data_IF_575589359471
#
_entry.id   IF_575589359471
#
_cell.length_a   1.000
_cell.length_b   1.000
_cell.length_c   1.000
_cell.angle_alpha   90.00
_cell.angle_beta   90.00
_cell.angle_gamma   90.00
#
_symmetry.space_group_name_H-M   'P 1'
#
loop_
_entity.id
_entity.type
_entity.pdbx_description
1 polymer ?
#
# COMPACT_ATOMS: atom_id res chain seq x y z
N UNK A 1 -6.31 35.98 21.59
CA UNK A 1 -5.17 35.82 21.83
C UNK A 1 -4.58 34.66 20.99
N UNK A 2 -4.06 34.53 20.13
CA UNK A 2 -3.69 33.34 19.50
C UNK A 2 -2.20 32.94 20.06
N UNK A 3 -2.42 31.64 20.32
CA UNK A 3 -1.63 30.30 20.45
C UNK A 3 -1.68 29.03 19.83
N UNK A 4 -1.25 29.24 18.25
CA UNK A 4 -1.03 29.07 17.53
C UNK A 4 0.19 27.28 18.02
N UNK A 5 -0.51 26.80 18.53
CA UNK A 5 0.52 25.34 18.78
C UNK A 5 0.92 24.92 17.77
N UNK A 6 1.76 25.40 16.72
CA UNK A 6 2.87 24.38 15.71
C UNK A 6 2.99 23.52 16.32
N UNK A 7 2.58 22.64 16.73
CA UNK A 7 2.77 21.14 16.81
C UNK A 7 3.77 20.56 15.75
N UNK A 8 5.43 20.45 16.45
CA UNK A 8 6.74 20.42 15.02
C UNK A 8 6.08 18.84 15.10
N UNK A 9 5.79 18.40 13.82
CA UNK A 9 5.34 17.25 13.59
C UNK A 9 6.53 16.64 13.49
N UNK A 10 7.13 15.92 14.38
CA UNK A 10 8.44 15.11 14.08
C UNK A 10 8.22 14.13 12.96
N UNK A 11 8.25 14.35 11.67
CA UNK A 11 8.22 13.21 10.37
C UNK A 11 9.65 12.05 11.01
N UNK A 12 9.48 11.59 10.66
CA UNK A 12 10.25 10.08 11.15
C UNK A 12 11.51 10.09 10.38
N UNK A 13 11.70 11.17 9.25
CA UNK A 13 13.26 11.77 8.47
C UNK A 13 12.85 13.40 7.78
N UNK A 14 11.97 14.11 8.70
CA UNK A 14 11.97 15.61 8.48
C UNK A 14 11.30 15.81 7.29
N UNK A 15 11.66 15.01 6.73
CA UNK A 15 10.81 15.58 5.30
C UNK A 15 9.56 15.09 4.66
N UNK A 16 8.30 16.62 4.52
CA UNK A 16 6.85 16.27 4.07
C UNK A 16 6.80 15.28 3.59
N UNK A 17 5.43 14.58 3.98
CA UNK A 17 5.27 13.38 3.56
C UNK A 17 4.71 13.73 2.01
N UNK A 18 4.01 14.84 1.69
CA UNK A 18 3.35 15.23 0.31
C UNK A 18 4.74 14.99 -0.32
N UNK A 19 6.18 15.49 -0.48
CA UNK A 19 7.17 15.81 -1.13
C UNK A 19 7.40 14.04 -1.59
N UNK A 20 7.43 13.27 -0.48
CA UNK A 20 7.93 11.77 -0.09
C UNK A 20 7.10 11.66 -1.02
N UNK A 21 5.43 11.40 -1.67
CA UNK A 21 4.47 10.96 -2.33
C UNK A 21 4.64 11.31 -3.76
N UNK A 22 4.99 12.13 -4.10
CA UNK A 22 5.05 12.99 -5.68
C UNK A 22 6.45 12.40 -5.93
N UNK A 23 7.47 12.49 -5.48
CA UNK A 23 8.63 11.81 -5.50
C UNK A 23 8.72 10.08 -6.04
N UNK A 24 7.45 9.91 -5.11
CA UNK A 24 7.03 8.37 -5.31
C UNK A 24 6.65 8.23 -6.68
N UNK A 25 5.43 9.15 -7.18
CA UNK A 25 4.70 9.04 -7.97
C UNK A 25 5.88 9.60 -9.55
N UNK A 26 6.35 10.41 -9.03
CA UNK A 26 6.96 11.10 -10.26
C UNK A 26 8.41 10.38 -11.18
N UNK A 27 8.83 9.04 -10.09
CA UNK A 27 10.13 8.78 -10.52
C UNK A 27 9.46 7.14 -10.75
N UNK A 28 8.17 6.99 -10.37
CA UNK A 28 7.69 5.53 -10.72
C UNK A 28 7.33 5.99 -12.12
N UNK A 29 6.70 6.88 -12.80
CA UNK A 29 6.24 7.40 -14.18
C UNK A 29 7.62 7.53 -15.12
N UNK A 30 8.99 7.96 -14.28
CA UNK A 30 9.91 8.31 -15.06
C UNK A 30 10.92 6.54 -15.01
N UNK A 31 10.50 5.59 -14.62
CA UNK A 31 11.27 4.25 -14.92
C UNK A 31 10.60 3.76 -16.08
N UNK A 32 8.98 3.68 -15.81
CA UNK A 32 8.43 3.42 -17.17
C UNK A 32 8.80 4.32 -18.13
N UNK A 33 8.94 5.40 -18.17
CA UNK A 33 9.25 6.60 -19.81
C UNK A 33 10.45 5.54 -20.64
N UNK A 34 10.14 5.33 -22.03
CA UNK A 34 10.94 4.97 -22.72
C UNK A 34 12.13 5.57 -22.60
N UNK A 35 12.51 6.90 -23.20
CA UNK A 35 13.55 7.34 -23.21
C UNK A 35 14.40 7.63 -21.33
N UNK A 36 14.37 6.83 -20.63
CA UNK A 36 14.86 6.44 -19.71
C UNK A 36 15.58 4.64 -19.40
N UNK A 37 15.05 3.95 -20.74
CA UNK A 37 15.34 2.64 -20.40
C UNK A 37 17.05 2.47 -19.89
N UNK A 38 17.95 2.96 -20.72
CA UNK A 38 19.25 3.04 -20.70
C UNK A 38 20.01 3.16 -19.22
N UNK A 39 19.07 4.18 -18.40
CA UNK A 39 19.17 4.85 -17.32
C UNK A 39 19.07 4.22 -15.96
N UNK A 40 18.31 2.65 -15.91
CA UNK A 40 17.23 2.13 -15.44
C UNK A 40 18.76 1.62 -14.19
N UNK A 41 19.63 0.91 -14.59
CA UNK A 41 20.89 0.28 -13.87
C UNK A 41 21.19 1.46 -12.51
N UNK A 42 21.38 2.77 -13.57
CA UNK A 42 21.91 3.90 -12.10
C UNK A 42 20.74 4.04 -11.10
N UNK A 43 18.96 3.97 -11.54
CA UNK A 43 18.36 3.97 -10.63
C UNK A 43 18.16 3.23 -9.53
N UNK A 44 18.48 1.36 -10.10
CA UNK A 44 18.85 0.68 -9.39
C UNK A 44 19.88 0.65 -8.44
N UNK A 45 20.51 1.27 -8.91
CA UNK A 45 22.34 1.49 -7.51
C UNK A 45 22.04 2.51 -6.35
N UNK A 46 21.10 3.37 -6.76
CA UNK A 46 20.69 4.13 -6.14
C UNK A 46 19.68 4.05 -5.05
N UNK A 47 18.64 3.12 -5.69
CA UNK A 47 17.85 2.90 -4.63
C UNK A 47 18.45 1.54 -3.62
N UNK A 48 19.41 0.67 -4.32
CA UNK A 48 19.82 0.22 -3.16
C UNK A 48 20.84 0.68 -2.14
N UNK A 49 21.05 1.80 -2.44
CA UNK A 49 22.38 2.07 -1.26
C UNK A 49 21.23 3.01 -0.27
N UNK A 50 19.73 3.33 -0.39
CA UNK A 50 18.93 4.23 0.12
C UNK A 50 18.22 2.91 0.57
N UNK A 51 18.22 1.67 0.33
CA UNK A 51 17.35 0.83 1.31
C UNK A 51 18.50 0.35 2.15
N UNK A 52 20.02 -0.05 1.63
CA UNK A 52 20.86 0.08 2.95
C UNK A 52 20.59 0.72 4.12
N UNK A 53 20.85 1.91 3.86
CA UNK A 53 20.89 3.68 4.63
C UNK A 53 20.05 3.31 5.73
N UNK A 54 18.53 2.68 5.26
CA UNK A 54 17.08 2.91 5.49
C UNK A 54 17.21 1.81 6.67
N UNK A 55 18.12 0.91 6.23
CA UNK A 55 18.17 -1.08 6.90
C UNK A 55 17.05 -1.66 6.58
N UNK A 56 16.61 -1.93 5.01
CA UNK A 56 15.12 -2.28 4.86
C UNK A 56 15.21 -4.34 5.59
N UNK A 57 14.63 -3.94 6.18
CA UNK A 57 14.34 -5.64 6.06
C UNK A 57 14.00 -6.58 5.19
N UNK A 58 14.78 -7.41 4.95
CA UNK A 58 14.87 -8.53 3.82
C UNK A 58 13.50 -9.53 3.64
N UNK A 59 13.19 -9.87 5.39
CA UNK A 59 11.76 -10.48 5.63
C UNK A 59 10.78 -9.92 4.79
N UNK A 60 10.49 -8.54 4.68
CA UNK A 60 9.48 -8.15 3.78
C UNK A 60 9.52 -8.47 2.09
N UNK A 61 10.78 -8.41 1.64
CA UNK A 61 10.86 -9.14 0.40
C UNK A 61 10.95 -10.10 -0.16
N UNK A 62 11.00 -11.59 1.12
CA UNK A 62 10.53 -12.67 0.73
C UNK A 62 9.57 -13.44 -0.14
N UNK A 63 8.36 -13.09 0.85
CA UNK A 63 6.91 -12.65 0.35
C UNK A 63 6.71 -12.25 -0.85
N UNK A 64 7.39 -11.21 -1.73
CA UNK A 64 8.01 -10.56 -3.22
C UNK A 64 8.05 -11.43 -4.00
N UNK A 65 9.26 -12.07 -3.46
CA UNK A 65 10.01 -13.51 -4.91
C UNK A 65 8.97 -14.36 -5.63
N UNK A 66 7.97 -14.86 -4.64
CA UNK A 66 7.33 -15.78 -5.09
C UNK A 66 6.25 -15.05 -6.30
N UNK A 67 5.58 -13.34 -5.78
CA UNK A 67 5.04 -13.21 -6.76
C UNK A 67 5.41 -12.58 -8.03
N UNK A 68 7.08 -12.43 -7.74
CA UNK A 68 7.73 -12.00 -9.56
C UNK A 68 7.91 -13.63 -10.20
N UNK A 69 7.98 -14.64 -9.24
CA UNK A 69 8.60 -15.54 -10.18
C UNK A 69 7.09 -16.00 -10.94
N UNK A 70 5.77 -15.88 -10.35
CA UNK A 70 4.48 -16.34 -11.11
C UNK A 70 4.16 -15.28 -12.10
N UNK A 71 4.62 -13.66 -12.04
CA UNK A 71 4.71 -12.72 -12.81
C UNK A 71 5.38 -13.27 -14.12
N UNK A 72 7.25 -12.88 -14.30
CA UNK A 72 7.71 -13.46 -14.09
C UNK A 72 7.44 -14.81 -15.72
N UNK A 73 6.74 -15.78 -15.34
CA UNK A 73 6.04 -17.02 -15.99
C UNK A 73 5.46 -16.55 -16.91
N UNK A 74 4.11 -15.94 -16.71
CA UNK A 74 3.40 -15.17 -17.39
C UNK A 74 3.46 -14.37 -18.36
N UNK A 75 4.66 -13.32 -18.25
CA UNK A 75 5.02 -11.91 -19.00
C UNK A 75 5.51 -12.77 -19.86
N UNK A 76 6.60 -13.71 -19.67
CA UNK A 76 7.46 -14.66 -20.46
C UNK A 76 6.50 -15.03 -21.96
N UNK A 77 5.21 -15.55 -21.74
CA UNK A 77 4.53 -16.45 -22.17
C UNK A 77 3.57 -15.39 -23.44
N UNK A 78 3.05 -14.44 -22.77
CA UNK A 78 3.02 -13.20 -23.23
C UNK A 78 3.82 -12.61 -24.70
N UNK A 79 4.69 -12.20 -23.96
CA UNK A 79 5.93 -11.54 -24.83
C UNK A 79 6.14 -12.44 -26.00
N UNK A 80 6.59 -13.81 -25.80
CA UNK A 80 6.53 -14.59 -26.63
C UNK A 80 5.59 -15.05 -28.22
N UNK A 81 4.15 -14.20 -27.47
CA UNK A 81 3.02 -14.92 -28.44
C UNK A 81 3.21 -13.57 -29.57
N UNK A 82 3.63 -12.22 -28.71
CA UNK A 82 3.64 -11.07 -29.43
C UNK A 82 4.73 -11.04 -30.16
N UNK A 83 5.44 -11.11 -29.89
CA UNK A 83 7.14 -11.09 -30.45
C UNK A 83 7.71 -12.30 -31.57
N UNK A 84 7.12 -13.33 -31.77
CA UNK A 84 7.39 -14.79 -32.02
C UNK A 84 8.55 -14.89 -32.26
N UNK A 85 9.65 -14.63 -31.23
CA UNK A 85 10.62 -14.87 -30.89
C UNK A 85 11.43 -15.19 -30.16
N UNK A 86 11.87 -16.16 -29.57
CA UNK A 86 12.84 -16.50 -28.20
C UNK A 86 13.50 -14.97 -27.48
N UNK A 87 14.44 -14.75 -28.34
CA UNK A 87 15.49 -13.86 -28.11
C UNK A 87 14.65 -12.39 -27.80
N UNK A 88 13.67 -12.02 -28.73
CA UNK A 88 13.20 -10.64 -28.34
C UNK A 88 12.09 -10.90 -26.94
N UNK A 89 11.82 -11.97 -27.15
CA UNK A 89 10.87 -12.32 -25.73
C UNK A 89 11.56 -12.21 -24.68
N UNK A 90 13.14 -12.41 -24.29
CA UNK A 90 13.80 -12.59 -23.14
C UNK A 90 14.54 -11.19 -23.05
N UNK A 91 14.92 -10.79 -23.94
CA UNK A 91 15.01 -9.16 -24.09
C UNK A 91 14.24 -8.11 -22.81
N UNK A 92 12.90 -8.52 -23.66
CA UNK A 92 11.69 -7.35 -23.79
C UNK A 92 11.19 -7.97 -21.84
N UNK A 93 11.60 -8.93 -21.89
CA UNK A 93 11.08 -9.91 -20.02
C UNK A 93 12.39 -9.53 -19.21
N UNK A 94 13.68 -9.21 -19.50
CA UNK A 94 14.86 -8.54 -18.79
C UNK A 94 14.62 -7.06 -18.70
N UNK A 95 13.96 -6.10 -19.48
CA UNK A 95 13.73 -5.02 -19.44
C UNK A 95 12.42 -4.59 -18.29
N UNK A 96 11.41 -5.70 -18.45
CA UNK A 96 10.27 -5.69 -17.68
C UNK A 96 10.36 -5.90 -16.25
N UNK A 97 11.87 -6.93 -15.90
CA UNK A 97 12.04 -7.32 -14.80
C UNK A 97 12.47 -6.17 -13.83
N UNK A 98 13.20 -5.59 -14.60
CA UNK A 98 14.12 -4.54 -13.92
C UNK A 98 13.32 -3.70 -13.36
N UNK A 99 12.23 -3.06 -14.31
CA UNK A 99 11.48 -2.15 -14.16
C UNK A 99 10.69 -2.24 -12.92
N UNK A 100 9.81 -3.49 -12.94
CA UNK A 100 9.33 -4.14 -12.09
C UNK A 100 10.02 -3.48 -10.50
N UNK A 101 11.00 -4.49 -10.53
CA UNK A 101 11.95 -4.27 -9.68
C UNK A 101 12.44 -2.84 -8.68
N UNK A 102 12.89 -2.18 -9.34
CA UNK A 102 13.02 -0.88 -9.35
C UNK A 102 11.76 -0.45 -8.81
N UNK A 103 10.68 0.14 -9.48
CA UNK A 103 8.98 0.20 -8.84
C UNK A 103 8.97 -0.29 -7.12
N UNK A 104 9.06 -2.03 -7.46
CA UNK A 104 9.14 -2.65 -5.40
C UNK A 104 9.68 -2.21 -4.51
N UNK A 105 11.03 -2.35 -5.01
CA UNK A 105 11.98 -1.47 -4.25
C UNK A 105 11.85 0.15 -3.74
N UNK A 106 11.05 0.77 -4.71
CA UNK A 106 11.27 2.30 -3.96
C UNK A 106 10.05 1.96 -3.45
N UNK A 107 8.75 1.13 -3.53
CA UNK A 107 7.71 1.27 -3.11
C UNK A 107 7.52 0.75 -1.40
N UNK A 108 8.90 0.03 -1.26
CA UNK A 108 9.11 -0.73 0.58
C UNK A 108 9.91 -0.08 0.71
N UNK A 109 11.20 0.71 0.03
CA UNK A 109 11.31 2.11 0.76
C UNK A 109 10.60 3.03 1.34
N UNK A 110 9.51 3.75 0.17
CA UNK A 110 8.76 4.78 0.79
C UNK A 110 7.52 4.23 2.18
N UNK A 111 7.53 2.70 2.12
CA UNK A 111 6.40 1.95 2.71
C UNK A 111 7.06 2.10 4.19
N UNK A 112 8.27 2.20 4.19
CA UNK A 112 9.27 2.20 5.74
C UNK A 112 9.99 3.38 6.09
N UNK A 113 9.61 4.50 5.09
CA UNK A 113 10.16 5.99 5.33
C UNK A 113 8.96 6.67 6.13
N UNK A 114 7.83 6.59 5.41
CA UNK A 114 6.51 7.33 5.44
C UNK A 114 5.45 6.06 6.39
N UNK A 115 4.76 6.04 7.37
CA UNK A 115 3.90 5.75 8.24
C UNK A 115 2.65 5.81 7.79
N UNK A 116 1.61 5.06 7.87
CA UNK A 116 0.02 5.77 7.04
C UNK A 116 -0.14 6.38 7.71
N UNK A 117 -0.14 7.49 9.11
CA UNK A 117 -0.11 8.24 10.05
C UNK A 117 0.16 9.53 9.06
N UNK A 118 1.33 9.53 8.35
CA UNK A 118 1.91 10.63 8.09
C UNK A 118 1.45 10.57 5.95
N UNK A 119 0.98 9.64 5.61
CA UNK A 119 0.70 9.42 3.96
C UNK A 119 -0.82 10.21 3.88
N UNK A 120 -1.58 10.08 5.40
CA UNK A 120 -3.24 11.23 5.29
C UNK A 120 -2.68 12.48 5.62
N UNK A 121 -1.34 13.11 6.06
CA UNK A 121 -0.92 14.46 5.89
C UNK A 121 -0.78 14.45 4.76
N UNK A 122 -0.44 14.13 3.97
CA UNK A 122 0.43 14.21 2.68
C UNK A 122 -0.47 14.13 1.52
N UNK A 123 -1.78 13.25 1.70
CA UNK A 123 -2.63 13.65 0.85
C UNK A 123 -3.77 14.80 1.27
N UNK A 124 -3.61 15.04 2.40
CA UNK A 124 -4.35 16.37 2.89
C UNK A 124 -4.03 17.70 1.65
N UNK A 125 -2.81 17.65 2.18
CA UNK A 125 -1.37 18.81 1.15
C UNK A 125 -1.81 18.78 0.29
N UNK A 126 -2.30 17.27 -0.31
CA UNK A 126 -2.12 17.74 -2.26
C UNK A 126 -3.87 18.19 -2.29
N UNK A 127 -4.23 18.58 -1.74
CA UNK A 127 -5.57 19.14 -1.79
C UNK A 127 -6.86 18.13 -2.11
N UNK A 128 -6.39 17.45 -1.36
CA UNK A 128 -7.77 15.97 -1.28
C UNK A 128 -8.59 16.86 -0.45
N UNK A 129 -10.38 16.28 -1.24
CA UNK A 129 -11.22 16.82 -0.30
C UNK A 129 -10.87 16.47 1.20
N UNK A 130 -11.41 17.31 2.04
CA UNK A 130 -11.38 16.88 3.79
C UNK A 130 -11.85 15.45 3.87
N UNK A 131 -12.90 15.34 3.37
CA UNK A 131 -13.45 14.27 3.99
C UNK A 131 -13.49 13.25 3.49
N UNK A 132 -12.34 12.85 2.17
CA UNK A 132 -11.48 11.76 1.98
C UNK A 132 -10.61 11.48 2.80
N UNK A 133 -9.88 12.64 2.97
CA UNK A 133 -8.68 12.39 4.19
C UNK A 133 -9.38 12.10 5.42
N UNK A 134 -10.55 12.64 6.15
CA UNK A 134 -11.08 12.28 7.00
C UNK A 134 -11.32 10.66 7.11
N UNK A 135 -12.22 10.21 5.74
CA UNK A 135 -12.78 8.63 5.94
C UNK A 135 -11.44 7.69 6.09
N UNK A 136 -10.11 7.96 4.56
CA UNK A 136 -8.96 7.04 5.02
C UNK A 136 -8.40 7.05 6.69
N UNK A 137 -8.35 8.23 7.21
CA UNK A 137 -8.16 8.68 8.71
C UNK A 137 -8.53 7.86 9.65
N UNK A 138 -10.27 7.64 9.33
CA UNK A 138 -11.00 6.97 10.25
C UNK A 138 -11.13 5.17 9.83
N UNK A 139 -10.66 4.78 8.73
CA UNK A 139 -10.36 3.53 8.27
C UNK A 139 -9.59 2.70 8.75
N UNK A 140 -7.97 3.79 8.76
CA UNK A 140 -6.92 3.32 9.32
C UNK A 140 -6.98 3.25 10.59
N UNK A 141 -7.46 3.86 11.64
CA UNK A 141 -7.69 3.79 12.86
C UNK A 141 -8.53 2.84 13.51
N UNK A 142 -9.65 2.08 12.60
CA UNK A 142 -10.57 1.22 13.32
C UNK A 142 -10.28 0.22 12.14
N UNK A 143 -8.91 -0.24 11.52
CA UNK A 143 -8.66 -1.51 10.91
C UNK A 143 -8.19 -2.42 11.97
N UNK A 144 -7.62 -2.37 13.37
CA UNK A 144 -7.63 -3.27 14.47
C UNK A 144 -8.58 -3.73 14.95
N UNK A 145 -10.04 -2.69 14.94
CA UNK A 145 -11.12 -2.98 16.00
C UNK A 145 -11.58 -4.07 14.86
N UNK A 146 -12.10 -3.71 13.56
CA UNK A 146 -12.63 -4.84 12.19
C UNK A 146 -11.58 -6.00 12.50
N UNK A 147 -10.23 -5.97 12.89
CA UNK A 147 -9.86 -7.37 12.76
C UNK A 147 -9.71 -7.99 14.10
N UNK A 148 -10.33 -7.60 15.18
CA UNK A 148 -11.03 -8.25 16.22
C UNK A 148 -12.37 -9.09 15.99
N UNK A 149 -13.03 -8.26 15.53
CA UNK A 149 -14.52 -8.64 15.56
C UNK A 149 -14.35 -9.30 14.07
N UNK A 150 -13.57 -9.67 13.66
CA UNK A 150 -13.29 -10.59 12.65
C UNK A 150 -13.23 -12.06 13.52
N UNK A 151 -12.10 -11.86 13.82
CA UNK A 151 -11.11 -13.26 14.66
C UNK A 151 -12.17 -13.41 15.75
N UNK A 152 -12.97 -13.06 16.38
CA UNK A 152 -14.05 -13.40 17.13
C UNK A 152 -15.40 -14.05 16.11
N UNK A 153 -15.84 -13.27 15.24
CA UNK A 153 -16.65 -14.13 13.82
C UNK A 153 -15.98 -15.47 14.50
N UNK A 154 -14.94 -15.20 13.60
CA UNK A 154 -14.62 -16.65 13.04
C UNK A 154 -13.91 -17.85 14.66
N UNK A 155 -14.13 -17.08 15.75
CA UNK A 155 -13.94 -18.12 16.42
C UNK A 155 -15.36 -18.70 16.82
N UNK A 156 -16.42 -17.37 16.91
CA UNK A 156 -17.88 -18.44 16.93
C UNK A 156 -18.28 -19.17 16.50
N UNK A 157 -18.16 -19.14 14.77
CA UNK A 157 -18.60 -19.65 13.82
C UNK A 157 -17.51 -20.93 13.88
N UNK A 158 -16.50 -21.14 14.14
CA UNK A 158 -15.97 -22.50 14.47
C UNK A 158 -16.36 -23.57 15.81
N UNK A 159 -17.19 -22.79 17.05
CA UNK A 159 -17.43 -23.30 17.91
C UNK A 159 -19.25 -24.05 17.08
N UNK A 160 -19.80 -23.46 16.36
CA UNK A 160 -20.62 -23.56 15.32
C UNK A 160 -20.51 -24.80 14.39
N UNK A 161 -18.95 -25.66 14.40
CA UNK A 161 -18.67 -26.51 13.53
C UNK A 161 -18.49 -26.21 11.87
N UNK A 162 -18.57 -24.55 12.18
CA UNK A 162 -17.59 -24.05 10.87
C UNK A 162 -16.18 -24.74 10.38
N UNK A 163 -15.49 -25.05 9.53
CA UNK A 163 -14.33 -25.19 9.00
C UNK A 163 -14.07 -24.62 7.81
N UNK A 164 -13.04 -23.51 8.23
CA UNK A 164 -12.37 -22.72 6.85
C UNK A 164 -12.38 -23.17 5.74
N UNK A 165 -12.99 -22.71 4.92
CA UNK A 165 -12.98 -23.31 3.36
C UNK A 165 -13.00 -21.70 2.86
N UNK A 166 -12.08 -21.75 1.71
CA UNK A 166 -11.14 -20.89 0.64
C UNK A 166 -13.12 -20.21 -0.01
N UNK A 167 -13.68 -21.38 -0.82
CA UNK A 167 -15.20 -20.99 -0.96
C UNK A 167 -16.29 -20.95 -0.38
N UNK A 168 -16.38 -20.80 0.91
CA UNK A 168 -17.25 -20.77 1.84
C UNK A 168 -16.82 -20.11 2.78
N UNK A 169 -16.87 -18.49 2.60
CA UNK A 169 -16.24 -17.42 3.04
C UNK A 169 -17.78 -16.60 3.42
N UNK A 170 -19.36 -17.05 3.32
CA UNK A 170 -20.32 -16.51 3.59
C UNK A 170 -20.69 -16.40 5.30
N UNK A 171 -20.45 -17.54 6.05
CA UNK A 171 -20.79 -17.34 7.63
C UNK A 171 -19.95 -16.17 8.30
N UNK A 172 -18.53 -15.70 7.71
CA UNK A 172 -17.41 -15.00 8.36
C UNK A 172 -18.05 -14.03 7.70
N UNK A 173 -18.15 -13.69 6.57
CA UNK A 173 -18.23 -12.41 5.60
C UNK A 173 -19.50 -11.49 6.07
N UNK A 174 -21.06 -12.60 5.98
CA UNK A 174 -22.35 -12.01 6.41
C UNK A 174 -22.04 -11.19 7.61
N UNK A 175 -22.00 -11.98 9.04
CA UNK A 175 -21.97 -11.24 10.34
C UNK A 175 -21.03 -10.04 10.49
N UNK A 176 -19.46 -10.43 9.74
CA UNK A 176 -18.59 -9.38 10.18
C UNK A 176 -18.89 -8.28 9.44
N UNK A 177 -20.25 -8.37 8.07
CA UNK A 177 -20.39 -6.84 7.59
C UNK A 177 -21.65 -6.54 8.06
N UNK A 178 -22.20 -6.91 8.66
CA UNK A 178 -23.69 -6.49 9.71
C UNK A 178 -22.63 -5.96 10.93
N UNK A 179 -22.06 -6.52 11.52
CA UNK A 179 -21.16 -5.90 12.57
C UNK A 179 -20.78 -4.83 12.69
N UNK A 180 -19.77 -4.67 11.00
CA UNK A 180 -19.31 -3.27 10.74
C UNK A 180 -20.02 -1.93 10.36
N UNK A 181 -21.37 -2.38 9.70
CA UNK A 181 -22.42 -1.75 9.36
C UNK A 181 -22.86 -0.77 11.23
N UNK A 182 -23.53 -1.84 11.57
CA UNK A 182 -23.75 -1.41 13.36
C UNK A 182 -22.57 -0.18 13.86
N UNK A 183 -21.48 -0.58 13.64
CA UNK A 183 -20.13 -0.20 14.24
C UNK A 183 -20.06 1.42 13.57
N UNK A 184 -20.47 1.53 12.08
CA UNK A 184 -19.84 2.62 11.77
C UNK A 184 -21.42 3.45 11.77
N UNK A 185 -22.71 3.05 12.11
CA UNK A 185 -23.91 3.93 12.41
C UNK A 185 -23.62 4.38 14.19
N UNK A 186 -22.92 3.84 14.48
CA UNK A 186 -23.01 4.17 16.18
C UNK A 186 -21.73 4.95 16.24
N UNK A 187 -20.78 4.73 15.32
CA UNK A 187 -19.14 5.81 15.44
C UNK A 187 -20.21 7.09 14.87
N UNK A 188 -21.10 7.01 13.89
CA UNK A 188 -21.73 8.10 13.05
C UNK A 188 -22.75 8.97 14.27
N UNK A 189 -23.50 8.21 14.59
CA UNK A 189 -23.87 8.74 16.24
C UNK A 189 -23.16 9.72 17.23
N UNK A 190 -22.65 8.88 17.47
CA UNK A 190 -20.89 9.36 18.78
C UNK A 190 -20.27 10.91 17.24
N UNK A 191 -20.13 10.74 16.34
CA UNK A 191 -19.29 12.18 15.84
C UNK A 191 -20.77 13.11 16.03
N UNK A 192 -22.00 13.13 15.75
CA UNK A 192 -22.64 14.18 15.18
C UNK A 192 -23.39 14.43 16.40
N UNK A 193 -23.30 13.45 18.06
CA UNK A 193 -23.79 14.28 19.00
C UNK A 193 -22.39 15.17 19.80
N UNK A 194 -21.66 14.57 19.21
CA UNK A 194 -19.78 15.92 19.70
C UNK A 194 -19.78 16.99 18.36
N UNK A 195 -20.96 17.10 17.91
CA UNK A 195 -21.07 18.49 16.84
C UNK A 195 -20.24 18.84 16.00
N UNK A 196 -19.56 17.24 15.35
CA UNK A 196 -19.13 17.31 13.77
C UNK A 196 -20.96 16.93 13.17
N UNK A 197 -20.74 18.02 12.27
CA UNK A 197 -21.56 17.92 10.94
C UNK A 197 -20.34 17.03 9.68
N UNK A 198 -21.07 15.75 9.25
CA UNK A 198 -20.50 15.34 8.52
C UNK A 198 -21.25 15.87 7.18
#
# INVERSE_FOLDING_TARGET
>A
MGISMKKEQNYKYGIHPAIKLVFLIVFNIITFHSLFYSYRWLFLIIEILIAVTIRLNFQYLKGYIKFLIINFLGFYFLFYFVDFSWFGALMNLFDYFLTITIISLQTFIFYKITPPSELIIGLRSLKIPGVFAFAVSISIYFLPVILIQIKETIVMQQSRGYKFKIYNLRPILIPTILGVINFSTNLAISLESRGFKI
#
